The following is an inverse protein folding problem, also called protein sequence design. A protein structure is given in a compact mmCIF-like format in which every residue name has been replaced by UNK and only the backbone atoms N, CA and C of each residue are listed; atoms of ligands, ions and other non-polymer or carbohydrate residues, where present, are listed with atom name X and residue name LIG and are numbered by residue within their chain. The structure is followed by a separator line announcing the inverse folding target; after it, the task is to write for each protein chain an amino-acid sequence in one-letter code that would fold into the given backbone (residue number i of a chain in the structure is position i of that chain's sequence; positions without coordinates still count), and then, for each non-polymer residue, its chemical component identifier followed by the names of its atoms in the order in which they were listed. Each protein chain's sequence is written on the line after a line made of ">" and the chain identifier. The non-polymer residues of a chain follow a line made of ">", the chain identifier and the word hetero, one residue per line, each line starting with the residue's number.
data_IF_434758058089
#
_entry.id   IF_434758058089
#
_cell.length_a   1.000
_cell.length_b   1.000
_cell.length_c   1.000
_cell.angle_alpha   90.00
_cell.angle_beta   90.00
_cell.angle_gamma   90.00
#
_symmetry.space_group_name_H-M   'P 1'
#
loop_
_entity.id
_entity.type
_entity.pdbx_description
1 polymer ?
#
# COMPACT_ATOMS: atom_id res chain seq x y z
N UNK A 1 4.71 20.84 1.89
CA UNK A 1 4.01 20.17 1.40
C UNK A 1 3.77 19.83 -0.07
N UNK A 2 3.89 19.08 -1.44
CA UNK A 2 4.05 19.30 -2.55
C UNK A 2 2.49 19.08 -2.87
N UNK A 3 2.59 20.00 -4.00
CA UNK A 3 0.99 20.48 -4.26
C UNK A 3 1.00 19.23 -5.77
N UNK A 4 0.20 19.62 -5.75
CA UNK A 4 -1.19 18.40 -6.52
C UNK A 4 -0.54 18.31 -7.66
N UNK A 5 -0.02 19.33 -8.44
CA UNK A 5 0.33 19.32 -10.02
C UNK A 5 1.86 19.11 -9.75
N UNK A 6 2.97 18.88 -8.69
CA UNK A 6 3.60 18.19 -8.54
C UNK A 6 4.08 16.47 -8.33
N UNK A 7 2.70 16.32 -7.72
CA UNK A 7 2.57 14.67 -7.58
C UNK A 7 2.44 13.99 -8.66
N UNK A 8 1.10 15.19 -10.00
CA UNK A 8 0.70 14.26 -11.04
C UNK A 8 2.56 13.84 -11.82
N UNK A 9 3.30 15.47 -11.79
CA UNK A 9 4.32 14.99 -12.97
C UNK A 9 5.09 13.60 -12.82
N UNK A 10 5.07 13.55 -10.74
CA UNK A 10 6.07 12.38 -10.49
C UNK A 10 5.36 11.62 -10.98
N UNK A 11 4.22 11.13 -11.14
CA UNK A 11 3.41 9.68 -11.71
C UNK A 11 3.58 9.55 -12.83
N UNK A 12 3.38 10.84 -13.87
CA UNK A 12 3.93 11.01 -15.17
C UNK A 12 5.07 10.58 -15.35
N UNK A 13 5.88 11.02 -15.10
CA UNK A 13 7.78 10.33 -15.29
C UNK A 13 7.40 8.87 -14.47
N UNK A 14 7.01 8.58 -13.72
CA UNK A 14 7.34 7.04 -13.49
C UNK A 14 6.24 6.30 -14.26
N UNK A 15 5.25 6.36 -14.82
CA UNK A 15 4.43 6.09 -16.01
C UNK A 15 5.20 5.64 -16.89
N UNK A 16 6.14 6.81 -17.92
CA UNK A 16 7.09 6.97 -18.80
C UNK A 16 8.56 5.96 -18.53
N UNK A 17 8.51 5.92 -17.55
CA UNK A 17 9.76 4.98 -16.92
C UNK A 17 9.30 3.86 -17.44
N UNK A 18 8.35 3.78 -17.01
CA UNK A 18 7.84 2.00 -17.07
C UNK A 18 7.91 1.41 -18.37
N UNK A 19 7.13 2.45 -19.35
CA UNK A 19 6.89 2.15 -20.76
C UNK A 19 7.74 2.06 -21.52
N UNK A 20 9.11 2.48 -21.00
CA UNK A 20 10.29 2.76 -21.71
C UNK A 20 10.78 1.50 -21.57
N UNK A 21 10.64 1.07 -20.25
CA UNK A 21 11.59 -0.68 -20.23
C UNK A 21 10.51 -1.61 -21.32
N UNK A 22 9.39 -1.16 -20.71
CA UNK A 22 8.16 -2.36 -21.31
C UNK A 22 6.91 -1.79 -21.64
N UNK A 23 6.50 -1.93 -23.18
CA UNK A 23 5.13 -1.51 -23.53
C UNK A 23 3.84 -1.64 -22.59
N UNK A 24 4.16 -2.84 -22.02
CA UNK A 24 2.92 -3.37 -21.69
C UNK A 24 2.88 -3.21 -19.66
N UNK A 25 3.76 -2.38 -19.11
CA UNK A 25 4.22 -2.06 -18.08
C UNK A 25 3.26 -1.07 -17.85
N UNK A 26 2.45 -1.06 -16.68
CA UNK A 26 1.72 0.29 -16.30
C UNK A 26 1.37 -0.04 -14.59
N UNK A 27 0.72 0.99 -14.44
CA UNK A 27 0.21 0.98 -12.61
C UNK A 27 -1.21 0.50 -12.91
N UNK A 28 -2.10 0.19 -12.61
CA UNK A 28 -3.51 -0.23 -12.57
C UNK A 28 -4.01 1.24 -11.39
N UNK A 29 -3.35 1.61 -10.54
CA UNK A 29 -3.93 2.75 -9.61
C UNK A 29 -2.46 3.13 -8.68
N UNK A 30 -2.56 4.37 -8.75
CA UNK A 30 -2.19 5.11 -7.98
C UNK A 30 -2.81 5.91 -6.69
N UNK A 31 -2.47 5.14 -5.26
CA UNK A 31 -3.40 6.05 -4.32
C UNK A 31 -2.37 6.70 -3.48
N UNK A 32 -2.87 8.06 -3.05
CA UNK A 32 -1.75 9.18 -2.66
C UNK A 32 -3.06 9.33 -1.26
N UNK A 33 -1.84 9.49 -0.14
CA UNK A 33 -2.48 10.20 1.21
C UNK A 33 -2.18 11.40 0.97
N UNK A 34 -3.24 12.28 1.26
CA UNK A 34 -2.95 14.16 0.74
C UNK A 34 -2.92 14.17 2.60
N UNK A 35 -3.31 13.74 3.47
CA UNK A 35 -3.19 13.85 4.87
C UNK A 35 -1.40 14.01 5.47
N UNK A 36 -1.43 14.80 6.54
CA UNK A 36 -0.27 15.31 7.79
C UNK A 36 -0.46 14.06 8.29
N UNK A 37 0.83 13.58 8.81
CA UNK A 37 1.17 12.84 10.35
C UNK A 37 -0.07 12.83 11.26
N UNK A 38 -0.25 14.17 11.59
CA UNK A 38 -0.77 14.86 12.71
C UNK A 38 -2.50 14.77 12.67
N UNK A 39 -2.96 14.28 11.24
CA UNK A 39 -4.65 14.56 11.10
C UNK A 39 -5.15 12.69 11.30
N UNK A 40 -3.89 11.90 11.66
CA UNK A 40 -4.37 10.50 12.08
C UNK A 40 -5.44 10.23 11.24
N UNK A 41 -5.24 10.13 9.74
CA UNK A 41 -6.54 9.63 8.84
C UNK A 41 -6.44 8.16 8.93
N UNK A 42 -7.32 7.44 7.92
CA UNK A 42 -7.23 5.92 7.97
C UNK A 42 -6.44 5.90 6.81
N UNK A 43 -5.90 6.53 5.64
CA UNK A 43 -5.16 6.00 4.55
C UNK A 43 -3.88 6.29 5.07
N UNK A 44 -3.19 6.67 6.18
CA UNK A 44 -1.60 6.79 6.16
C UNK A 44 -1.15 5.77 6.98
N UNK A 45 -0.55 4.98 6.09
CA UNK A 45 0.37 4.13 6.97
C UNK A 45 1.16 4.65 8.05
N UNK A 46 0.76 3.49 9.68
CA UNK A 46 0.68 2.31 9.33
C UNK A 46 -1.06 1.69 8.72
N UNK A 47 -1.64 2.95 9.08
CA UNK A 47 -3.04 2.65 8.77
C UNK A 47 -3.53 1.52 7.11
N UNK A 48 -4.34 0.73 7.18
CA UNK A 48 -4.46 -0.01 5.83
C UNK A 48 -5.27 0.23 4.74
N UNK A 49 -5.77 1.83 5.21
CA UNK A 49 -7.00 2.43 4.60
C UNK A 49 -6.94 2.53 3.11
N UNK A 50 -5.59 2.78 2.60
CA UNK A 50 -5.49 2.59 1.29
C UNK A 50 -5.35 1.45 0.72
N UNK A 51 -4.77 0.12 1.02
CA UNK A 51 -4.84 -1.27 1.01
C UNK A 51 -6.15 -1.94 0.99
N UNK A 52 -7.45 -1.28 1.59
CA UNK A 52 -8.32 -1.32 1.57
C UNK A 52 -8.84 -0.99 0.37
N UNK A 53 -9.26 0.05 0.30
CA UNK A 53 -9.66 0.98 -1.13
C UNK A 53 -8.28 0.69 -2.34
N UNK A 54 -7.70 0.12 -2.39
CA UNK A 54 -7.30 -0.70 -3.28
C UNK A 54 -8.22 -1.95 -3.77
N UNK A 55 -8.24 -2.85 -2.63
CA UNK A 55 -9.20 -3.54 -2.91
C UNK A 55 -10.68 -3.57 -3.16
N UNK A 56 -11.06 -2.13 -2.85
CA UNK A 56 -12.77 -2.17 -3.05
C UNK A 56 -12.68 -1.72 -4.94
N UNK A 57 -11.69 -0.97 -5.15
CA UNK A 57 -11.39 -1.16 -6.61
C UNK A 57 -11.51 -1.90 -7.56
N UNK A 58 -10.62 -2.92 -7.39
CA UNK A 58 -10.49 -3.94 -8.14
C UNK A 58 -10.77 -5.50 -7.45
N UNK A 59 -12.24 -5.65 -6.62
CA UNK A 59 -12.65 -6.85 -6.53
C UNK A 59 -13.78 -6.50 -5.66
N UNK A 60 -14.00 -5.37 -5.15
CA UNK A 60 -15.42 -4.90 -4.19
C UNK A 60 -16.25 -4.06 -6.20
N UNK A 61 -17.31 -3.82 -5.42
CA UNK A 61 -18.22 -2.86 -6.40
C UNK A 61 -17.39 -1.19 -6.38
N UNK A 62 -17.48 -0.63 -6.97
CA UNK A 62 -16.33 0.49 -7.26
C UNK A 62 -17.24 1.44 -6.67
N UNK A 63 -16.12 1.83 -5.76
CA UNK A 63 -16.85 2.92 -4.75
C UNK A 63 -17.17 4.61 -5.62
N UNK A 64 -18.49 5.00 -4.94
CA UNK A 64 -18.65 6.32 -4.92
C UNK A 64 -17.53 7.51 -5.33
N UNK A 65 -17.67 7.96 -5.41
CA UNK A 65 -16.71 9.32 -5.31
C UNK A 65 -16.61 9.57 -3.96
N UNK A 66 -17.48 9.85 -3.44
CA UNK A 66 -17.87 10.44 -1.89
C UNK A 66 -16.81 8.82 -1.18
N UNK A 67 -17.01 7.83 -1.54
CA UNK A 67 -16.53 6.87 -0.96
C UNK A 67 -14.77 7.20 -1.22
N UNK A 68 -14.24 7.47 -2.09
CA UNK A 68 -12.56 7.83 -2.43
C UNK A 68 -11.93 8.77 -1.37
N UNK A 69 -13.21 9.26 -0.63
CA UNK A 69 -12.87 10.49 0.58
C UNK A 69 -12.76 9.33 1.75
N UNK A 70 -11.16 9.24 2.14
CA UNK A 70 -11.39 9.01 2.82
C UNK A 70 -10.92 10.05 4.43
N UNK A 71 -12.33 9.73 4.78
CA UNK A 71 -12.61 10.59 6.22
C UNK A 71 -11.26 10.74 7.02
N UNK A 72 -11.19 11.90 7.98
CA UNK A 72 -9.89 12.41 8.63
C UNK A 72 -10.88 11.74 9.68
N UNK A 73 -10.37 10.70 10.15
CA UNK A 73 -10.61 9.76 11.89
C UNK A 73 -9.17 10.70 12.66
N UNK A 74 -9.59 11.44 13.98
CA UNK A 74 -8.59 12.18 14.30
C UNK A 74 -8.26 11.33 15.39
N UNK A 75 -9.02 10.13 15.80
CA UNK A 75 -8.73 8.79 16.72
C UNK A 75 -8.18 7.70 15.97
N UNK A 76 -8.22 7.37 14.61
CA UNK A 76 -7.69 6.42 14.13
C UNK A 76 -6.12 5.72 14.16
N UNK A 77 -6.30 4.62 14.74
CA UNK A 77 -5.13 3.78 15.13
C UNK A 77 -5.44 2.33 14.52
N UNK A 78 -3.98 1.56 14.84
CA UNK A 78 -4.12 0.20 14.30
C UNK A 78 -4.14 -0.24 15.53
N UNK A 79 -5.36 -1.23 15.75
CA UNK A 79 -5.25 -2.49 16.47
C UNK A 79 -4.81 -3.78 16.63
N UNK A 80 -3.28 -3.56 17.32
CA UNK A 80 -2.11 -4.56 17.36
C UNK A 80 -2.93 -5.49 18.10
N UNK A 81 -3.49 -5.49 18.54
CA UNK A 81 -4.11 -6.33 19.50
C UNK A 81 -4.92 -7.66 18.95
N UNK A 82 -5.80 -7.31 17.63
CA UNK A 82 -6.41 -8.58 17.05
C UNK A 82 -5.81 -8.77 16.53
N UNK A 83 -6.19 -10.37 15.74
CA UNK A 83 -5.60 -11.23 15.03
C UNK A 83 -5.59 -10.36 13.68
N UNK A 84 -4.40 -11.55 12.60
CA UNK A 84 -4.26 -10.83 11.46
C UNK A 84 -5.54 -11.11 10.94
N UNK A 85 -6.29 -10.26 9.99
CA UNK A 85 -7.07 -10.25 9.23
C UNK A 85 -6.95 -11.48 7.72
N UNK A 86 -7.55 -11.99 7.38
CA UNK A 86 -7.19 -13.09 6.25
C UNK A 86 -7.79 -12.33 4.63
N UNK A 87 -6.73 -11.69 3.95
CA UNK A 87 -6.65 -11.42 3.04
C UNK A 87 -7.69 -11.63 1.88
N UNK A 88 -8.47 -10.66 0.79
CA UNK A 88 -8.81 -11.35 0.44
C UNK A 88 -8.21 -12.45 -0.78
N UNK A 89 -7.42 -12.27 -1.36
CA UNK A 89 -6.23 -13.16 -1.54
C UNK A 89 -4.96 -13.64 -1.35
N UNK A 90 -5.03 -14.78 -1.08
CA UNK A 90 -3.92 -15.43 0.06
C UNK A 90 -2.24 -15.15 -1.45
N UNK A 91 -2.07 -13.77 -2.49
CA UNK A 91 -1.40 -14.09 -3.16
C UNK A 91 -0.73 -12.79 -2.56
N UNK A 92 -1.92 -11.83 -2.29
CA UNK A 92 -1.87 -10.43 -2.02
C UNK A 92 -0.65 -10.00 -1.17
N UNK A 93 -0.10 -8.59 -1.49
CA UNK A 93 1.35 -8.48 -1.22
C UNK A 93 1.38 -6.97 -0.82
N UNK A 94 2.11 -6.46 0.45
CA UNK A 94 2.51 -5.13 0.46
C UNK A 94 4.16 -5.04 0.56
N UNK A 95 4.28 -4.19 -0.21
CA UNK A 95 5.93 -4.15 -0.42
C UNK A 95 6.30 -2.88 0.22
N UNK A 96 7.64 -2.80 0.25
CA UNK A 96 7.85 -1.35 0.90
C UNK A 96 9.03 -1.50 2.01
N UNK A 97 9.54 -0.21 2.62
CA UNK A 97 11.33 -0.51 3.04
C UNK A 97 10.98 0.20 4.06
N UNK A 98 9.49 0.34 4.42
CA UNK A 98 9.58 1.03 6.18
C UNK A 98 8.81 0.34 6.66
N UNK A 99 9.17 0.16 7.97
CA UNK A 99 7.88 -0.54 8.96
C UNK A 99 6.71 0.05 8.88
N UNK A 100 6.18 1.26 8.47
CA UNK A 100 4.78 1.31 8.14
C UNK A 100 4.26 1.29 7.07
N UNK A 101 4.72 0.63 6.27
CA UNK A 101 4.04 -0.08 5.36
C UNK A 101 4.41 -1.58 5.14
N UNK A 102 4.59 -2.43 6.07
CA UNK A 102 5.34 -3.95 6.96
C UNK A 102 3.85 -3.57 7.33
N UNK A 103 3.47 -2.47 8.98
CA UNK A 103 1.92 -2.86 9.35
C UNK A 103 1.44 -2.07 8.84
N UNK A 104 0.85 -1.36 8.07
CA UNK A 104 -0.13 -1.63 6.77
C UNK A 104 -0.26 -2.69 6.34
N UNK A 105 0.40 -3.66 5.70
CA UNK A 105 -0.21 -4.81 4.89
C UNK A 105 -0.24 -5.82 5.92
N UNK A 106 0.40 -5.67 7.48
CA UNK A 106 0.07 -6.50 7.99
C UNK A 106 -1.44 -6.16 8.80
N UNK A 107 -1.80 -5.23 9.53
CA UNK A 107 -3.11 -4.82 9.51
C UNK A 107 -4.01 -5.36 8.40
N UNK A 108 -3.81 -5.22 6.83
CA UNK A 108 -4.70 -5.93 5.88
C UNK A 108 -4.84 -7.71 5.75
N UNK A 109 -3.59 -8.13 6.64
CA UNK A 109 -3.48 -9.51 6.14
C UNK A 109 -2.98 -10.02 5.13
N UNK A 110 -2.35 -9.11 4.39
CA UNK A 110 -1.54 -9.45 3.17
C UNK A 110 -0.21 -10.06 3.61
N UNK A 111 0.52 -10.56 2.69
CA UNK A 111 2.17 -10.62 2.83
C UNK A 111 2.65 -10.00 2.80
N UNK A 112 3.69 -9.39 3.85
CA UNK A 112 4.64 -8.19 3.78
C UNK A 112 6.40 -8.82 3.44
N UNK A 113 6.64 -7.81 2.04
CA UNK A 113 8.22 -7.95 2.11
C UNK A 113 8.62 -6.52 2.14
N UNK A 114 9.75 -6.71 3.04
CA UNK A 114 10.53 -5.24 3.45
C UNK A 114 11.59 -5.40 2.50
N UNK A 115 11.96 -4.48 1.51
CA UNK A 115 12.53 -3.98 0.40
C UNK A 115 13.56 -3.08 1.25
N UNK A 116 15.23 -3.52 0.72
CA UNK A 116 16.10 -2.44 0.47
C UNK A 116 15.95 -1.05 0.05
N UNK A 117 15.71 -0.12 0.59
CA UNK A 117 15.64 1.47 -0.28
C UNK A 117 16.80 0.95 -1.47
N UNK A 118 17.73 1.09 -1.83
CA UNK A 118 18.35 1.11 -2.60
C UNK A 118 18.20 0.29 -3.91
N UNK A 119 17.73 -1.07 -3.28
CA UNK A 119 17.65 -2.25 -4.42
C UNK A 119 15.87 -1.79 -4.69
N UNK A 120 15.23 -2.04 -4.31
CA UNK A 120 13.51 -1.65 -4.17
C UNK A 120 12.83 -3.32 -4.33
N UNK A 121 11.76 -3.06 -5.51
CA UNK A 121 11.57 -4.23 -5.72
C UNK A 121 12.11 -5.56 -6.17
N UNK A 122 13.22 -5.01 -6.78
CA UNK A 122 14.20 -5.96 -7.16
C UNK A 122 14.81 -6.95 -6.45
N UNK A 123 15.04 -6.67 -5.02
CA UNK A 123 15.32 -7.65 -4.22
C UNK A 123 14.54 -9.08 -3.42
N UNK A 124 13.02 -8.39 -4.05
CA UNK A 124 12.00 -9.83 -3.59
C UNK A 124 11.04 -10.25 -5.01
N UNK A 125 11.84 -9.96 -5.39
CA UNK A 125 10.35 -10.30 -6.93
C UNK A 125 10.64 -11.48 -6.34
N UNK A 126 11.20 -12.66 -7.48
CA UNK A 126 11.55 -14.08 -6.84
C UNK A 126 10.59 -14.47 -5.90
N UNK A 127 10.89 -13.50 -4.56
CA UNK A 127 9.96 -13.78 -3.36
C UNK A 127 8.48 -13.74 -3.56
N UNK A 128 7.68 -12.82 -3.94
CA UNK A 128 6.81 -12.60 -4.10
C UNK A 128 6.19 -13.44 -5.43
N UNK A 129 6.92 -13.73 -6.23
CA UNK A 129 6.31 -14.94 -7.13
C UNK A 129 6.34 -16.18 -6.85
N UNK A 130 7.23 -16.59 -5.46
CA UNK A 130 6.67 -17.43 -4.98
C UNK A 130 5.27 -17.96 -4.35
N UNK A 131 4.82 -18.69 -4.75
CA UNK A 131 3.56 -18.48 -3.91
C UNK A 131 3.33 -19.10 -2.62
N UNK A 132 4.26 -20.04 -2.03
CA UNK A 132 4.77 -20.50 -0.36
C UNK A 132 5.28 -19.01 0.10
N UNK A 133 5.71 -18.85 -0.27
CA UNK A 133 6.80 -17.86 0.32
C UNK A 133 5.34 -16.91 0.90
N UNK A 134 5.16 -16.79 2.88
CA UNK A 134 4.34 -16.21 3.16
C UNK A 134 4.81 -14.48 3.80
N UNK A 135 6.03 -14.46 3.46
CA UNK A 135 6.31 -12.96 3.54
C UNK A 135 7.54 -12.82 4.65
N UNK A 136 7.49 -11.76 4.85
CA UNK A 136 8.61 -11.22 6.10
C UNK A 136 7.45 -11.23 7.43
N UNK A 137 8.23 -11.39 8.90
CA UNK A 137 7.54 -11.59 9.87
C UNK A 137 7.48 -10.08 9.87
N UNK A 138 6.12 -9.62 10.82
CA UNK A 138 5.98 -8.59 11.48
C UNK A 138 5.76 -8.48 12.50
N UNK A 139 5.88 -7.56 13.71
CA UNK A 139 5.94 -7.73 15.11
C UNK A 139 4.91 -6.54 15.09
N UNK A 140 3.79 -6.14 15.51
CA UNK A 140 3.21 -4.90 15.61
C UNK A 140 3.70 -3.58 17.24
N UNK A 141 4.36 -4.98 17.93
CA UNK A 141 4.65 -4.65 19.34
C UNK A 141 5.76 -4.00 19.83
N UNK A 142 6.88 -4.29 18.81
CA UNK A 142 8.29 -4.04 18.63
C UNK A 142 8.73 -2.76 18.24
#
# INVERSE_FOLDING_TARGET
>A
LWGVDRIHQIHDAMRQMLLDVDKDAHFDAVLVCPHRHRDRCQCRKPMPGMLRLGEQLFRGEAPTQSQLVVEIDGGAKVNWWNDKIEPSHPLDAMIGDRDSDMGAGWAQGVRCFKVNWNLGLASVTERILDQKDKGDPFNPLR
#
